data_IF_137777493869
#
_entry.id   IF_137777493869
#
_cell.length_a   1.000
_cell.length_b   1.000
_cell.length_c   1.000
_cell.angle_alpha   90.00
_cell.angle_beta   90.00
_cell.angle_gamma   90.00
#
_symmetry.space_group_name_H-M   'P 1'
#
loop_
_entity.id
_entity.type
_entity.pdbx_description
1 polymer ?
#
# COMPACT_ATOMS: atom_id res chain seq x y z
N UNK A 1 11.17 -19.37 -33.97
CA UNK A 1 10.71 -19.03 -33.11
C UNK A 1 11.44 -18.80 -31.64
N UNK A 2 12.31 -17.41 -31.61
CA UNK A 2 12.33 -17.16 -30.15
C UNK A 2 11.50 -16.03 -29.46
N UNK A 3 10.88 -16.33 -28.64
CA UNK A 3 10.05 -15.50 -27.77
C UNK A 3 10.69 -14.49 -27.49
N UNK A 4 9.86 -13.38 -27.56
CA UNK A 4 9.90 -12.17 -27.48
C UNK A 4 10.37 -11.76 -26.00
N UNK A 5 10.99 -11.15 -25.06
CA UNK A 5 10.82 -11.09 -23.92
C UNK A 5 10.67 -9.15 -23.74
N UNK A 6 9.29 -9.36 -23.88
CA UNK A 6 8.58 -7.98 -23.56
C UNK A 6 9.00 -7.50 -21.96
N UNK A 7 9.97 -6.59 -22.03
CA UNK A 7 10.33 -5.89 -20.56
C UNK A 7 8.95 -5.40 -19.62
N UNK A 8 9.00 -5.69 -18.62
CA UNK A 8 7.80 -5.62 -17.92
C UNK A 8 6.99 -3.89 -17.98
N UNK A 9 6.15 -3.61 -18.56
CA UNK A 9 5.68 -2.22 -19.45
C UNK A 9 5.10 -1.82 -17.86
N UNK A 10 5.96 -0.70 -17.80
CA UNK A 10 5.81 -0.20 -16.04
C UNK A 10 4.70 0.18 -15.00
N UNK A 11 3.51 0.10 -15.74
CA UNK A 11 2.14 -0.19 -15.35
C UNK A 11 1.81 -1.36 -14.94
N UNK A 12 2.73 -2.53 -15.38
CA UNK A 12 2.37 -3.56 -14.66
C UNK A 12 3.66 -3.82 -13.41
N UNK A 13 4.31 -3.23 -12.99
CA UNK A 13 5.54 -3.34 -11.83
C UNK A 13 4.36 -2.42 -10.90
N UNK A 14 3.97 -1.61 -11.29
CA UNK A 14 3.20 -0.54 -10.58
C UNK A 14 1.97 -0.99 -9.76
N UNK A 15 1.05 -1.57 -10.60
CA UNK A 15 0.06 -2.58 -10.45
C UNK A 15 0.37 -3.52 -9.17
N UNK A 16 1.55 -4.47 -9.83
CA UNK A 16 1.96 -5.41 -8.84
C UNK A 16 2.20 -5.28 -7.68
N UNK A 17 3.08 -3.69 -7.44
CA UNK A 17 3.75 -3.10 -6.17
C UNK A 17 2.39 -2.77 -5.29
N UNK A 18 1.29 -2.43 -5.35
CA UNK A 18 -0.03 -2.14 -5.26
C UNK A 18 -0.14 -3.08 -4.65
N UNK A 19 -0.42 -4.26 -5.01
CA UNK A 19 -1.35 -5.11 -4.90
C UNK A 19 -0.74 -5.97 -3.55
N UNK A 20 1.26 -6.11 -3.85
CA UNK A 20 1.65 -6.66 -3.12
C UNK A 20 1.14 -5.67 -1.54
N UNK A 21 1.54 -4.34 -1.43
CA UNK A 21 1.51 -3.78 -0.34
C UNK A 21 0.36 -3.92 0.44
N UNK A 22 -0.77 -3.48 -0.46
CA UNK A 22 -1.82 -4.24 0.15
C UNK A 22 -2.71 -5.30 0.68
N UNK A 23 -1.94 -6.45 -0.44
CA UNK A 23 -2.13 -8.18 1.08
C UNK A 23 -1.08 -7.90 2.11
N UNK A 24 -0.13 -7.14 2.02
CA UNK A 24 0.86 -7.56 3.36
C UNK A 24 0.39 -6.72 4.46
N UNK A 25 -0.21 -5.32 3.82
CA UNK A 25 -1.03 -4.41 5.06
C UNK A 25 -2.46 -5.01 5.77
N UNK A 26 -3.27 -5.91 4.95
CA UNK A 26 -4.98 -5.73 5.19
C UNK A 26 -5.06 -7.07 4.83
N UNK A 27 -4.16 -8.05 3.75
CA UNK A 27 -4.84 -9.06 3.20
C UNK A 27 -5.69 -8.22 1.83
N UNK A 28 -5.13 -7.09 1.56
CA UNK A 28 -6.02 -6.75 0.21
C UNK A 28 -7.68 -6.04 1.18
N UNK A 29 -8.24 -6.21 2.73
CA UNK A 29 -9.74 -6.19 2.80
C UNK A 29 -9.42 -4.32 3.15
N UNK A 30 -10.56 -3.88 2.85
CA UNK A 30 -11.68 -2.55 2.54
C UNK A 30 -11.46 -2.63 4.40
N UNK A 31 -11.96 -3.37 4.76
CA UNK A 31 -12.93 -3.39 5.92
C UNK A 31 -11.63 -3.66 7.50
N UNK A 32 -10.40 -3.76 7.14
CA UNK A 32 -9.58 -4.35 7.91
C UNK A 32 -8.99 -3.25 8.70
N UNK A 33 -9.21 -3.85 10.34
CA UNK A 33 -8.81 -2.78 11.44
C UNK A 33 -7.41 -3.65 12.63
N UNK A 34 -6.19 -3.31 13.25
CA UNK A 34 -5.23 -4.42 13.20
C UNK A 34 -5.65 -4.13 14.65
N UNK A 35 -4.59 -4.38 15.29
CA UNK A 35 -4.83 -4.57 17.08
C UNK A 35 -4.99 -3.28 17.20
N UNK A 36 -3.94 -2.48 17.13
CA UNK A 36 -3.27 -1.19 17.48
C UNK A 36 -4.38 -0.30 16.61
N UNK A 37 -5.19 -0.21 15.89
CA UNK A 37 -6.15 0.43 15.35
C UNK A 37 -6.23 1.57 14.22
N UNK A 38 -4.94 0.73 13.16
CA UNK A 38 -4.89 0.86 12.15
C UNK A 38 -6.08 0.34 10.94
N UNK A 39 -6.59 1.11 9.97
CA UNK A 39 -7.96 0.96 9.02
C UNK A 39 -7.54 0.56 7.71
N UNK A 40 -8.51 0.23 6.89
CA UNK A 40 -7.93 -0.08 5.74
C UNK A 40 -6.77 -0.76 4.87
N UNK A 41 -7.22 -0.65 3.56
CA UNK A 41 -6.62 -1.32 2.98
C UNK A 41 -4.56 -1.45 3.00
N UNK A 42 -3.93 0.16 3.64
CA UNK A 42 -2.90 0.26 3.12
C UNK A 42 -2.59 0.78 4.74
N UNK A 43 -3.56 0.13 6.00
CA UNK A 43 -3.52 0.23 7.69
C UNK A 43 -2.95 1.53 7.88
N UNK A 44 -3.92 2.87 7.44
CA UNK A 44 -3.79 4.02 7.99
C UNK A 44 -3.88 4.13 9.78
N UNK A 45 -2.85 4.31 10.65
CA UNK A 45 -3.06 4.50 11.63
C UNK A 45 -2.80 5.94 12.23
N UNK A 46 -2.76 6.90 11.20
CA UNK A 46 -3.31 8.70 11.49
C UNK A 46 -4.69 8.76 11.55
N UNK A 47 -5.76 8.02 10.81
CA UNK A 47 -6.75 7.72 11.14
C UNK A 47 -7.09 9.61 9.74
N UNK A 48 -6.50 9.45 8.84
CA UNK A 48 -6.93 10.52 7.69
C UNK A 48 -7.81 9.93 6.96
N UNK A 49 -7.65 8.34 6.69
CA UNK A 49 -8.58 7.85 5.89
C UNK A 49 -10.04 7.86 5.77
N UNK A 50 -10.40 7.82 7.38
CA UNK A 50 -11.97 7.96 7.78
C UNK A 50 -12.08 9.57 6.85
N UNK A 51 -11.26 10.91 7.42
CA UNK A 51 -11.69 11.91 6.76
C UNK A 51 -11.79 12.32 5.27
N UNK A 52 -10.93 11.74 4.93
CA UNK A 52 -11.14 11.71 3.33
C UNK A 52 -11.66 10.67 2.38
N UNK A 53 -12.01 9.80 3.42
CA UNK A 53 -12.91 8.37 3.13
C UNK A 53 -14.11 8.32 3.78
N UNK A 54 -15.31 9.00 4.48
CA UNK A 54 -16.13 8.38 5.34
C UNK A 54 -16.47 7.03 5.02
N UNK A 55 -16.96 6.38 4.11
CA UNK A 55 -16.92 4.99 3.74
C UNK A 55 -16.24 3.87 3.46
N UNK A 56 -15.00 4.70 4.30
CA UNK A 56 -13.91 3.28 3.94
C UNK A 56 -14.00 2.13 4.24
N UNK A 57 -14.93 2.17 4.81
CA UNK A 57 -15.16 0.00 4.73
C UNK A 57 -15.65 -0.77 3.86
N UNK A 58 -16.69 0.40 2.25
CA UNK A 58 -17.26 -0.44 1.52
C UNK A 58 -16.50 0.09 0.15
N UNK A 59 -15.76 1.73 0.30
CA UNK A 59 -15.52 2.32 -0.88
C UNK A 59 -13.67 1.93 -1.34
N UNK A 60 -13.91 0.94 -2.13
CA UNK A 60 -12.83 0.77 -2.74
C UNK A 60 -11.96 1.68 -3.61
N UNK A 61 -12.80 2.27 -4.37
CA UNK A 61 -12.38 3.73 -5.05
C UNK A 61 -11.85 4.94 -4.48
N UNK A 62 -12.35 5.46 -3.71
CA UNK A 62 -11.87 6.20 -2.28
C UNK A 62 -10.77 5.53 -1.84
N UNK A 63 -10.69 4.30 -1.58
CA UNK A 63 -9.43 4.47 -0.47
C UNK A 63 -8.09 4.28 -1.93
N UNK A 64 -8.32 3.77 -2.33
CA UNK A 64 -7.27 3.54 -4.01
C UNK A 64 -7.00 5.27 -4.21
N UNK A 65 -7.91 5.98 -4.37
CA UNK A 65 -7.74 7.33 -4.42
C UNK A 65 -6.87 7.68 -3.32
N UNK A 66 -7.05 7.37 -2.15
CA UNK A 66 -6.51 8.19 -0.71
C UNK A 66 -5.39 7.51 -1.40
N UNK A 67 -5.00 6.29 -0.98
CA UNK A 67 -3.31 5.55 -1.13
C UNK A 67 -2.50 5.92 -2.27
N UNK A 68 -3.07 6.08 -3.49
CA UNK A 68 -2.49 6.83 -4.64
C UNK A 68 -1.91 7.82 -4.11
N UNK A 69 -2.87 9.15 -4.01
CA UNK A 69 -2.22 10.21 -3.56
C UNK A 69 -1.16 9.89 -2.57
N UNK A 70 -1.65 9.26 -1.31
CA UNK A 70 -0.16 8.92 -0.54
C UNK A 70 0.97 8.67 -1.06
N UNK A 71 1.27 7.50 -1.82
CA UNK A 71 2.36 6.99 -2.33
C UNK A 71 2.89 8.01 -3.43
N UNK A 72 1.90 8.58 -4.31
CA UNK A 72 2.83 9.12 -5.36
C UNK A 72 3.69 10.75 -4.40
N UNK A 73 3.13 11.20 -3.41
CA UNK A 73 3.15 12.75 -2.98
C UNK A 73 4.61 12.03 -1.87
N UNK A 74 4.86 10.60 -1.17
CA UNK A 74 6.05 10.23 -0.45
C UNK A 74 6.49 9.34 -1.29
N UNK A 75 6.58 8.47 -1.76
CA UNK A 75 7.27 7.45 -2.83
C UNK A 75 7.69 8.11 -4.21
N UNK A 76 7.10 8.47 -4.80
CA UNK A 76 7.06 9.12 -5.72
C UNK A 76 6.65 8.15 -6.82
N UNK A 77 6.68 6.23 -6.73
CA UNK A 77 6.03 5.36 -7.39
C UNK A 77 5.34 4.58 -6.12
N UNK A 78 4.40 3.40 -6.61
CA UNK A 78 4.51 2.18 -6.16
C UNK A 78 5.75 1.43 -6.03
N UNK A 79 6.07 1.24 -6.90
CA UNK A 79 7.69 0.12 -6.67
C UNK A 79 8.42 0.86 -5.83
N UNK A 80 8.46 2.07 -5.38
CA UNK A 80 9.29 2.40 -4.48
C UNK A 80 8.91 2.44 -2.93
N UNK A 81 7.88 2.76 -3.03
CA UNK A 81 7.22 2.30 -1.66
C UNK A 81 6.86 0.34 -1.28
N UNK A 82 6.98 -0.02 -2.68
CA UNK A 82 7.17 -1.45 -1.89
C UNK A 82 8.62 -1.27 -1.58
N UNK A 83 9.83 -0.98 -2.37
CA UNK A 83 11.57 -1.33 -2.03
C UNK A 83 11.24 -0.88 -0.91
N UNK A 84 10.77 0.56 -0.42
CA UNK A 84 10.87 0.98 1.11
C UNK A 84 9.99 -0.20 2.40
N UNK A 85 9.22 -0.76 1.73
CA UNK A 85 8.29 -1.79 2.63
C UNK A 85 9.48 -2.84 2.92
N UNK A 86 9.95 -3.25 2.21
CA UNK A 86 10.86 -5.10 2.10
C UNK A 86 12.17 -4.14 2.07
N UNK A 87 12.28 -2.79 2.42
CA UNK A 87 13.90 -2.42 3.70
C UNK A 87 13.60 -1.90 4.74
N UNK A 88 12.27 -2.43 5.12
CA UNK A 88 12.14 -2.61 6.65
C UNK A 88 13.13 -3.52 7.43
N UNK A 89 13.18 -2.68 8.27
CA UNK A 89 14.11 -3.51 9.14
C UNK A 89 13.66 -3.22 10.66
N UNK A 90 13.39 -4.56 11.61
CA UNK A 90 13.40 -4.81 12.64
C UNK A 90 14.16 -4.10 14.00
N UNK A 91 14.22 -3.67 14.68
CA UNK A 91 14.82 -3.37 15.84
C UNK A 91 14.85 -3.87 16.90
N UNK A 92 15.26 -4.73 17.71
CA UNK A 92 14.45 -5.79 19.34
C UNK A 92 13.47 -6.03 18.99
N UNK A 93 12.78 -6.29 17.69
CA UNK A 93 11.91 -7.11 17.32
C UNK A 93 10.58 -6.41 17.06
N UNK A 94 10.85 -4.81 16.62
CA UNK A 94 10.01 -3.92 16.71
C UNK A 94 10.38 -3.29 14.80
N UNK A 95 9.01 -3.74 14.09
CA UNK A 95 9.34 -3.08 12.93
C UNK A 95 9.37 -1.48 13.17
N UNK A 96 10.39 -0.44 12.85
CA UNK A 96 10.42 0.61 12.61
C UNK A 96 10.13 1.55 11.21
N UNK A 97 10.04 0.90 10.32
CA UNK A 97 9.83 1.23 8.79
C UNK A 97 8.24 1.09 8.68
N UNK A 98 7.24 1.76 9.22
CA UNK A 98 5.74 2.07 8.90
C UNK A 98 6.21 2.34 7.24
N UNK A 99 5.46 1.65 6.78
CA UNK A 99 5.06 2.09 5.53
C UNK A 99 4.49 3.69 4.98
N UNK A 100 2.99 3.64 6.22
CA UNK A 100 2.20 4.96 6.39
C UNK A 100 2.83 5.96 6.76
#
# INVERSE_FOLDING_TARGET
>A
MREEATDPVPADVEAEAKAFIYFKESTNRLDAVNSIGCIGLGQDCNGQLVKDCPEWRTDRACQEAYWERYVLNRYGTWAEAKAFWQARVPINGSDVGHWW
#
